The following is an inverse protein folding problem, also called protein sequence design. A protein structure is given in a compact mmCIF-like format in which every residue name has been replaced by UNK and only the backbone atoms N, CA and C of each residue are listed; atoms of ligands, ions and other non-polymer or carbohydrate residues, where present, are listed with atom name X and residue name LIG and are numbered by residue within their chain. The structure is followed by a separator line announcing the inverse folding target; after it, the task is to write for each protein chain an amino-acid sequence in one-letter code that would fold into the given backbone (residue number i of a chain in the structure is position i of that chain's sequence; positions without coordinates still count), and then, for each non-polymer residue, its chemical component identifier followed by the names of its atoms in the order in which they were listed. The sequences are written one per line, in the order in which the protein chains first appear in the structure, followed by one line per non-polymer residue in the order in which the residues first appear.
data_IF_308266933847
#
_entry.id   IF_308266933847
#
_cell.length_a   1.000
_cell.length_b   1.000
_cell.length_c   1.000
_cell.angle_alpha   90.00
_cell.angle_beta   90.00
_cell.angle_gamma   90.00
#
_symmetry.space_group_name_H-M   'P 1'
#
loop_
_entity.id
_entity.type
_entity.pdbx_description
1 polymer ?
#
# COMPACT_ATOMS: atom_id res chain seq x y z
N UNK A 1 -64.93 -9.53 49.75
CA UNK A 1 -64.31 -8.49 48.80
C UNK A 1 -62.85 -8.88 48.84
N UNK A 2 -61.71 -8.92 47.63
CA UNK A 2 -60.76 -8.90 48.06
C UNK A 2 -60.42 -9.74 46.66
N UNK A 3 -59.79 -8.96 45.50
CA UNK A 3 -59.61 -9.01 44.34
C UNK A 3 -58.34 -8.34 44.17
N UNK A 4 -57.19 -9.02 44.40
CA UNK A 4 -56.06 -8.46 44.52
C UNK A 4 -55.30 -8.50 43.32
N UNK A 5 -54.99 -7.19 42.91
CA UNK A 5 -55.18 -6.36 41.75
C UNK A 5 -53.19 -7.05 41.66
N UNK A 6 -52.86 -7.68 40.23
CA UNK A 6 -51.42 -8.16 39.78
C UNK A 6 -51.12 -7.04 38.57
N UNK A 7 -50.01 -6.04 38.87
CA UNK A 7 -49.47 -5.65 37.92
C UNK A 7 -49.00 -6.22 36.72
N UNK A 8 -49.15 -5.94 35.53
CA UNK A 8 -48.97 -6.59 34.38
C UNK A 8 -47.43 -6.57 33.86
N UNK A 9 -46.35 -7.12 33.82
CA UNK A 9 -44.75 -7.02 33.22
C UNK A 9 -45.12 -5.60 31.81
N UNK A 10 -43.99 -4.91 32.42
CA UNK A 10 -43.96 -4.00 31.16
C UNK A 10 -43.56 -4.37 30.15
N UNK A 11 -43.72 -4.11 28.72
CA UNK A 11 -43.22 -4.32 27.49
C UNK A 11 -41.70 -4.79 27.43
N UNK A 12 -41.25 -5.42 27.62
CA UNK A 12 -39.55 -5.12 27.11
C UNK A 12 -39.21 -4.66 25.74
N UNK A 13 -38.47 -3.54 25.93
CA UNK A 13 -38.09 -3.23 24.60
C UNK A 13 -37.27 -3.66 23.75
N UNK A 14 -37.84 -4.21 22.68
CA UNK A 14 -37.94 -5.07 21.71
C UNK A 14 -36.41 -4.46 21.24
N UNK A 15 -35.30 -5.50 21.14
CA UNK A 15 -34.17 -5.19 20.55
C UNK A 15 -33.67 -4.50 19.74
N UNK A 16 -33.28 -2.85 19.71
CA UNK A 16 -32.82 -2.65 18.63
C UNK A 16 -31.26 -3.31 17.95
N UNK A 17 -31.02 -4.55 18.30
CA UNK A 17 -29.47 -5.34 18.20
C UNK A 17 -29.83 -5.36 16.89
N UNK A 18 -30.12 -4.73 15.97
CA UNK A 18 -29.99 -4.80 14.22
C UNK A 18 -28.46 -4.36 14.26
N UNK A 19 -27.70 -4.87 13.33
CA UNK A 19 -26.03 -4.56 13.53
C UNK A 19 -26.16 -3.61 12.40
N UNK A 20 -27.07 -2.35 12.76
CA UNK A 20 -26.39 -1.32 11.90
C UNK A 20 -24.54 -1.46 11.35
N UNK A 21 -24.90 -1.91 10.19
CA UNK A 21 -23.09 -2.17 10.03
C UNK A 21 -22.47 -0.77 9.84
N UNK A 22 -21.24 -0.56 10.29
CA UNK A 22 -20.78 0.76 10.22
C UNK A 22 -20.88 1.44 8.78
N UNK A 23 -21.39 1.21 7.64
CA UNK A 23 -21.21 1.67 6.29
C UNK A 23 -22.76 2.08 6.32
N UNK A 24 -23.52 2.08 7.02
CA UNK A 24 -25.27 2.35 7.13
C UNK A 24 -24.96 3.88 8.29
N UNK A 25 -23.93 4.31 9.36
CA UNK A 25 -23.27 5.03 10.00
C UNK A 25 -22.87 6.24 9.46
N UNK A 26 -21.89 5.35 8.61
CA UNK A 26 -21.43 6.21 7.63
C UNK A 26 -21.78 6.92 6.55
N UNK A 27 -21.98 8.09 6.57
CA UNK A 27 -22.08 8.76 5.25
C UNK A 27 -22.03 8.23 4.06
N UNK A 28 -22.16 7.84 3.02
CA UNK A 28 -21.66 7.40 1.34
C UNK A 28 -20.87 8.30 0.87
N UNK A 29 -21.56 9.38 0.63
CA UNK A 29 -20.43 10.38 0.32
C UNK A 29 -19.07 10.48 1.15
N UNK A 30 -18.78 10.23 2.45
CA UNK A 30 -17.98 10.21 2.99
C UNK A 30 -17.10 8.79 2.94
N UNK A 31 -17.59 7.75 2.41
CA UNK A 31 -16.59 7.08 2.22
C UNK A 31 -16.00 6.98 0.71
N UNK A 32 -17.37 7.25 -0.45
CA UNK A 32 -16.69 7.60 -1.67
C UNK A 32 -15.70 8.72 -1.83
N UNK A 33 -15.54 10.25 -0.96
CA UNK A 33 -14.38 10.59 -0.57
C UNK A 33 -13.19 10.26 -0.39
N UNK A 34 -13.27 9.70 0.73
CA UNK A 34 -12.11 8.50 1.18
C UNK A 34 -11.63 7.33 0.35
N UNK A 35 -12.50 6.72 -0.82
CA UNK A 35 -12.04 5.62 -1.54
C UNK A 35 -11.12 6.85 -2.82
N UNK A 36 -11.55 8.15 -2.89
CA UNK A 36 -11.10 9.09 -4.19
C UNK A 36 -9.52 9.48 -2.92
N UNK A 37 -9.57 9.52 -1.96
CA UNK A 37 -8.32 10.09 -1.48
C UNK A 37 -7.31 8.95 -1.48
N UNK A 38 -8.27 7.70 -1.20
CA UNK A 38 -6.83 6.41 -1.43
C UNK A 38 -6.32 6.30 -2.64
N UNK A 39 -7.23 6.07 -3.34
CA UNK A 39 -6.75 5.72 -5.05
C UNK A 39 -6.08 6.98 -5.28
N UNK A 40 -6.15 8.25 -4.62
CA UNK A 40 -4.75 9.43 -5.51
C UNK A 40 -3.67 8.84 -4.57
N UNK A 41 -3.64 8.82 -3.23
CA UNK A 41 -2.74 8.76 -2.41
C UNK A 41 -1.82 6.84 -3.08
N UNK A 42 -2.24 6.13 -3.26
CA UNK A 42 -1.97 5.17 -3.92
C UNK A 42 -1.28 5.28 -5.04
N UNK A 43 -1.62 6.08 -5.93
CA UNK A 43 -1.27 6.43 -7.73
C UNK A 43 -0.07 7.51 -7.47
N UNK A 44 0.20 8.17 -6.30
CA UNK A 44 0.76 9.02 -6.18
C UNK A 44 2.32 8.89 -5.04
N UNK A 45 2.23 6.99 -4.43
CA UNK A 45 3.21 6.17 -4.02
C UNK A 45 3.87 5.39 -4.95
N UNK A 46 2.42 4.78 -6.42
CA UNK A 46 3.45 4.14 -7.27
C UNK A 46 4.03 5.10 -7.91
N UNK A 47 3.91 6.64 -8.51
CA UNK A 47 4.72 7.23 -9.13
C UNK A 47 5.67 7.56 -8.47
N UNK A 48 6.28 7.52 -7.07
CA UNK A 48 7.34 8.09 -6.27
C UNK A 48 7.96 6.72 -6.08
N UNK A 49 7.82 5.36 -6.28
CA UNK A 49 8.46 3.99 -6.76
C UNK A 49 8.85 4.13 -7.70
N UNK A 50 8.17 4.27 -9.23
CA UNK A 50 8.69 4.21 -10.39
C UNK A 50 10.07 5.25 -10.20
N UNK A 51 9.59 6.54 -9.80
CA UNK A 51 10.61 7.63 -9.66
C UNK A 51 12.10 7.04 -9.59
N UNK A 52 11.64 6.06 -8.09
CA UNK A 52 13.21 5.59 -7.52
C UNK A 52 13.66 4.89 -8.40
N UNK A 53 12.71 3.69 -9.27
CA UNK A 53 13.43 2.96 -9.98
C UNK A 53 13.88 3.13 -10.76
N UNK A 54 13.54 4.23 -11.20
CA UNK A 54 14.05 4.96 -12.68
C UNK A 54 15.89 5.73 -12.04
N UNK A 55 15.57 6.42 -10.87
CA UNK A 55 16.33 6.61 -10.76
C UNK A 55 17.94 6.06 -10.34
N UNK A 56 17.26 4.73 -9.69
CA UNK A 56 18.51 3.82 -9.12
C UNK A 56 19.01 2.94 -10.58
N UNK A 57 18.07 2.43 -11.45
CA UNK A 57 18.80 2.35 -12.91
C UNK A 57 19.31 3.31 -13.77
N UNK A 58 19.35 4.21 -13.62
CA UNK A 58 20.45 5.38 -14.26
C UNK A 58 21.76 5.56 -13.58
N UNK A 59 21.38 5.40 -12.33
CA UNK A 59 22.72 5.60 -11.30
C UNK A 59 23.58 4.19 -11.52
N UNK A 60 23.43 2.98 -11.53
CA UNK A 60 23.86 1.92 -12.03
C UNK A 60 24.45 1.94 -13.81
N UNK A 61 23.74 2.35 -14.31
CA UNK A 61 23.82 2.58 -15.99
C UNK A 61 25.37 3.91 -15.68
N UNK A 62 24.86 4.89 -15.22
CA UNK A 62 26.06 5.37 -14.49
C UNK A 62 27.44 5.18 -14.47
N UNK A 63 27.42 4.60 -13.32
CA UNK A 63 28.67 3.43 -12.36
C UNK A 63 29.00 2.25 -13.45
N UNK A 64 28.09 1.67 -14.41
CA UNK A 64 28.62 1.00 -15.10
C UNK A 64 29.72 1.45 -15.88
N UNK A 65 29.42 2.74 -16.79
CA UNK A 65 29.44 3.03 -17.72
C UNK A 65 31.01 3.88 -17.34
N UNK A 66 31.15 4.20 -16.14
CA UNK A 66 32.44 4.50 -15.18
C UNK A 66 33.22 3.67 -15.10
N UNK A 67 32.83 2.45 -14.39
CA UNK A 67 33.58 0.83 -14.53
C UNK A 67 33.83 0.71 -15.48
N UNK A 68 33.53 0.56 -16.89
CA UNK A 68 33.22 0.04 -18.32
C UNK A 68 34.91 1.32 -18.80
N UNK A 69 34.89 2.50 -18.27
CA UNK A 69 35.80 3.34 -18.58
C UNK A 69 37.01 3.50 -17.72
N UNK A 70 37.14 3.17 -16.55
CA UNK A 70 38.16 2.66 -15.68
C UNK A 70 39.22 1.20 -16.19
N UNK A 71 40.49 1.41 -16.52
CA UNK A 71 41.16 0.43 -16.74
C UNK A 71 41.69 -0.39 -15.73
N UNK A 72 41.64 0.04 -14.73
CA UNK A 72 42.11 -1.41 -13.52
C UNK A 72 40.82 -2.01 -13.39
N UNK A 73 39.25 -1.70 -13.77
CA UNK A 73 38.29 -2.02 -13.35
C UNK A 73 38.85 -3.13 -13.81
N UNK A 74 38.31 -2.84 -15.89
CA UNK A 74 38.56 -3.73 -17.11
C UNK A 74 39.71 -4.99 -16.73
N UNK A 75 40.70 -4.23 -16.62
CA UNK A 75 42.55 -5.55 -16.28
C UNK A 75 41.75 -6.19 -14.81
N UNK A 76 41.38 -6.01 -14.43
CA UNK A 76 40.59 -7.23 -13.35
C UNK A 76 39.83 -7.84 -13.10
N UNK A 77 38.89 -7.51 -14.01
CA UNK A 77 37.76 -8.26 -14.60
C UNK A 77 37.76 -9.05 -15.58
N UNK A 78 38.98 -8.95 -17.07
CA UNK A 78 38.87 -9.53 -18.07
C UNK A 78 39.80 -10.65 -17.97
N UNK A 79 39.47 -11.58 -17.83
CA UNK A 79 40.45 -12.63 -18.47
C UNK A 79 41.44 -12.79 -19.18
N UNK A 80 41.75 -11.64 -19.97
CA UNK A 80 42.54 -11.65 -21.13
C UNK A 80 44.08 -12.49 -20.87
N UNK A 81 44.29 -13.54 -20.96
CA UNK A 81 45.48 -14.20 -20.88
C UNK A 81 46.07 -14.61 -22.59
N UNK A 82 47.12 -13.06 -22.49
CA UNK A 82 47.44 -13.58 -24.14
C UNK A 82 48.39 -14.54 -24.26
N UNK A 83 48.46 -15.10 -23.33
CA UNK A 83 49.19 -16.35 -23.92
C UNK A 83 48.43 -17.34 -24.71
N UNK A 84 47.35 -17.73 -24.63
CA UNK A 84 45.94 -18.42 -25.63
C UNK A 84 45.65 -17.75 -26.83
N UNK A 85 46.37 -16.95 -27.54
CA UNK A 85 46.19 -16.43 -28.99
C UNK A 85 47.76 -16.30 -29.60
N UNK A 86 48.16 -16.77 -28.63
CA UNK A 86 49.77 -16.97 -29.59
C UNK A 86 49.81 -18.23 -30.70
#
# INVERSE_FOLDING_TARGET
MGKKNRPAPAPRAADTDKPATLKDLLNPQVIEKLKAQSDQMKADEAKRREEEQRKAAEARKAEQKRLDNNFEHLLANSEMDWRKYK
#
